data_IF_961465264092
#
_entry.id   IF_961465264092
#
_cell.length_a   1.000
_cell.length_b   1.000
_cell.length_c   1.000
_cell.angle_alpha   90.00
_cell.angle_beta   90.00
_cell.angle_gamma   90.00
#
_symmetry.space_group_name_H-M   'P 1'
#
loop_
_entity.id
_entity.type
_entity.pdbx_description
1 polymer ?
#
# COMPACT_ATOMS: atom_id res chain seq x y z
N UNK A 1 -13.57 13.73 21.18
CA UNK A 1 -12.28 12.91 21.58
C UNK A 1 -11.05 13.80 22.01
N UNK A 2 -10.70 13.69 23.36
CA UNK A 2 -9.93 15.10 24.09
C UNK A 2 -8.60 14.97 22.83
N UNK A 3 -8.42 16.08 21.91
CA UNK A 3 -7.40 16.26 21.88
C UNK A 3 -5.81 16.13 22.39
N UNK A 4 -5.70 16.48 23.72
CA UNK A 4 -4.50 16.27 24.10
C UNK A 4 -4.11 14.98 24.33
N UNK A 5 -5.28 13.62 24.46
CA UNK A 5 -4.55 12.32 24.23
C UNK A 5 -4.27 11.75 22.46
N UNK A 6 -5.13 12.55 21.91
CA UNK A 6 -4.38 12.25 20.34
C UNK A 6 -2.83 12.60 20.26
N UNK A 7 -2.74 13.54 20.94
CA UNK A 7 -0.87 14.24 20.71
C UNK A 7 -0.47 13.37 21.24
N UNK A 8 -0.63 13.13 22.79
CA UNK A 8 0.57 11.79 23.41
C UNK A 8 0.41 10.86 22.51
N UNK A 9 -0.85 10.04 21.71
CA UNK A 9 -0.94 8.82 21.13
C UNK A 9 0.38 8.57 19.74
N UNK A 10 0.23 10.16 19.40
CA UNK A 10 0.43 10.65 18.11
C UNK A 10 2.69 10.49 18.60
N UNK A 11 3.01 11.06 19.26
CA UNK A 11 4.27 11.02 19.92
C UNK A 11 4.89 9.66 20.35
N UNK A 12 4.21 8.70 20.73
CA UNK A 12 4.39 7.44 21.67
C UNK A 12 4.43 6.40 20.36
N UNK A 13 3.52 6.72 18.91
CA UNK A 13 3.71 5.94 18.01
C UNK A 13 4.68 6.15 17.70
N UNK A 14 5.39 7.70 17.40
CA UNK A 14 6.54 8.22 17.02
C UNK A 14 7.57 7.25 17.15
N UNK A 15 7.43 7.28 18.79
CA UNK A 15 8.53 6.56 19.31
C UNK A 15 8.96 5.22 19.42
N UNK A 16 7.89 4.63 19.21
CA UNK A 16 7.54 2.76 19.19
C UNK A 16 8.22 2.83 18.06
N UNK A 17 8.32 3.52 16.83
CA UNK A 17 9.19 3.25 15.29
C UNK A 17 10.31 3.57 15.11
N UNK A 18 10.77 4.44 16.00
CA UNK A 18 12.11 4.59 15.92
C UNK A 18 12.72 4.60 16.91
N UNK A 19 12.64 4.15 17.78
CA UNK A 19 13.38 3.29 19.19
C UNK A 19 13.89 1.87 18.66
N UNK A 20 13.00 0.94 18.30
CA UNK A 20 13.65 -0.17 17.90
C UNK A 20 14.64 0.01 16.31
N UNK A 21 14.10 0.95 16.02
CA UNK A 21 15.29 1.12 14.22
C UNK A 21 16.43 1.52 15.15
N UNK A 22 16.25 2.15 15.72
CA UNK A 22 17.84 3.36 16.47
C UNK A 22 18.68 1.53 17.53
N UNK A 23 17.96 1.29 18.46
CA UNK A 23 18.29 0.45 19.21
C UNK A 23 18.80 -1.17 18.62
N UNK A 24 17.95 -1.55 17.61
CA UNK A 24 18.38 -2.88 17.62
C UNK A 24 17.68 -2.63 15.74
N UNK A 25 18.73 -2.47 14.76
CA UNK A 25 18.47 -2.63 13.62
C UNK A 25 19.13 -4.00 12.81
N UNK A 26 17.19 -4.22 12.18
CA UNK A 26 17.39 -5.31 11.67
C UNK A 26 17.05 -5.33 10.37
N UNK A 27 17.66 -6.18 9.30
CA UNK A 27 17.64 -5.95 7.83
C UNK A 27 16.34 -5.71 7.49
N UNK A 28 15.07 -6.38 8.50
CA UNK A 28 13.56 -6.66 8.46
C UNK A 28 13.32 -5.02 8.04
N UNK A 29 13.34 -4.18 8.68
CA UNK A 29 13.18 -2.43 8.90
C UNK A 29 13.62 -2.29 7.27
N UNK A 30 14.85 -2.03 6.99
CA UNK A 30 15.20 -1.72 5.71
C UNK A 30 14.35 -2.30 4.20
N UNK A 31 13.95 -3.43 4.40
CA UNK A 31 13.19 -4.11 3.58
C UNK A 31 11.68 -3.63 3.48
N UNK A 32 11.11 -3.46 4.79
CA UNK A 32 9.63 -3.14 5.00
C UNK A 32 9.48 -1.70 4.60
N UNK A 33 11.14 -0.37 4.88
CA UNK A 33 11.21 0.49 4.92
C UNK A 33 11.40 1.11 3.12
N UNK A 34 12.09 -0.17 2.78
CA UNK A 34 12.09 -0.08 0.81
C UNK A 34 11.43 -0.59 0.29
N UNK A 35 10.07 -1.29 0.90
CA UNK A 35 8.96 -1.71 0.17
C UNK A 35 7.89 -0.66 0.22
N UNK A 36 7.68 -0.26 1.22
CA UNK A 36 6.75 1.38 1.44
C UNK A 36 7.02 2.45 0.52
N UNK A 37 8.36 2.43 0.17
CA UNK A 37 8.87 3.25 -0.60
C UNK A 37 8.65 3.22 -2.09
N UNK A 38 8.78 1.61 -2.61
CA UNK A 38 8.72 1.12 -3.91
C UNK A 38 6.80 1.32 -4.27
N UNK A 39 6.23 0.86 -2.95
CA UNK A 39 4.89 1.06 -3.44
C UNK A 39 4.82 2.89 -3.46
N UNK A 40 4.91 3.89 -3.12
CA UNK A 40 4.57 4.80 -3.65
C UNK A 40 5.25 5.69 -5.00
N UNK A 41 6.61 4.83 -5.33
CA UNK A 41 6.91 4.65 -6.75
C UNK A 41 6.19 4.30 -7.73
N UNK A 42 5.19 3.25 -7.51
CA UNK A 42 4.21 2.80 -8.22
C UNK A 42 2.46 3.42 -8.17
N UNK A 43 2.52 3.68 -7.14
CA UNK A 43 1.57 4.56 -6.89
C UNK A 43 1.26 5.69 -7.72
N UNK A 44 2.80 6.54 -8.20
CA UNK A 44 2.45 7.62 -8.83
C UNK A 44 2.26 6.73 -10.78
N UNK A 45 2.58 5.88 -11.32
CA UNK A 45 2.21 5.70 -12.47
C UNK A 45 0.76 5.38 -12.38
N UNK A 46 0.54 4.36 -11.90
CA UNK A 46 -0.58 3.85 -11.85
C UNK A 46 -2.00 4.27 -11.15
N UNK A 47 -1.63 4.95 -9.99
CA UNK A 47 -3.38 5.55 -9.71
C UNK A 47 -2.67 7.47 -9.53
N UNK A 48 -2.15 7.91 -10.13
CA UNK A 48 -2.16 9.08 -10.21
C UNK A 48 -1.73 9.29 -11.55
N UNK A 49 -1.34 8.65 -12.58
CA UNK A 49 -0.95 8.81 -14.01
C UNK A 49 -2.51 8.12 -14.46
N UNK A 50 -3.26 7.39 -13.68
CA UNK A 50 -4.06 6.37 -13.78
C UNK A 50 -3.48 5.42 -15.25
N UNK A 51 -2.17 5.16 -15.18
CA UNK A 51 -1.84 4.44 -16.46
C UNK A 51 -2.38 2.97 -16.24
N UNK A 52 -3.56 2.27 -17.40
CA UNK A 52 -3.38 1.28 -17.21
C UNK A 52 -2.95 0.55 -18.39
N UNK A 53 -2.27 -0.57 -17.53
CA UNK A 53 -1.41 -1.85 -18.23
C UNK A 53 -2.58 -2.43 -19.14
N UNK A 54 -1.91 -2.39 -20.51
CA UNK A 54 -3.03 -3.81 -21.33
C UNK A 54 -2.58 -5.32 -20.70
N UNK A 55 -1.25 -5.71 -20.28
CA UNK A 55 -1.14 -6.54 -19.89
C UNK A 55 -1.82 -7.02 -18.51
N UNK A 56 -2.19 -5.52 -17.52
CA UNK A 56 -3.57 -6.41 -16.49
C UNK A 56 -4.55 -6.66 -17.11
N UNK A 57 -5.00 -5.76 -18.09
CA UNK A 57 -6.44 -6.10 -18.63
C UNK A 57 -6.48 -7.47 -19.07
N UNK A 58 -5.41 -7.94 -19.78
CA UNK A 58 -5.33 -9.33 -20.50
C UNK A 58 -5.32 -10.12 -19.02
N UNK A 59 -4.38 -9.95 -17.93
CA UNK A 59 -4.47 -10.78 -16.81
C UNK A 59 -5.94 -10.68 -16.62
N UNK A 60 -6.38 -9.66 -16.19
CA UNK A 60 -8.06 -9.88 -15.53
C UNK A 60 -9.08 -10.75 -16.03
N UNK A 61 -8.73 -10.71 -17.87
CA UNK A 61 -9.63 -11.24 -18.58
C UNK A 61 -9.18 -12.94 -18.53
N UNK A 62 -8.06 -13.28 -18.56
CA UNK A 62 -7.79 -14.61 -18.27
C UNK A 62 -8.11 -14.92 -16.96
N UNK A 63 -8.05 -14.70 -15.50
CA UNK A 63 -8.93 -14.71 -14.39
C UNK A 63 -9.47 -14.84 -14.31
N UNK A 64 -10.85 -13.89 -15.02
CA UNK A 64 -12.17 -13.42 -15.15
C UNK A 64 -13.26 -15.12 -15.78
N UNK A 65 -12.10 -15.76 -16.92
CA UNK A 65 -12.79 -16.82 -17.69
C UNK A 65 -12.10 -18.17 -17.33
N UNK A 66 -10.93 -18.14 -16.22
CA UNK A 66 -10.44 -19.35 -15.44
C UNK A 66 -11.71 -19.80 -14.58
N UNK A 67 -11.79 -18.20 -13.64
CA UNK A 67 -12.62 -18.48 -12.50
C UNK A 67 -13.91 -18.51 -12.86
N UNK A 68 -14.80 -18.26 -14.07
CA UNK A 68 -16.24 -17.86 -14.56
C UNK A 68 -16.17 -16.88 -14.14
N UNK A 69 -15.80 -15.55 -13.48
CA UNK A 69 -16.54 -14.40 -13.03
C UNK A 69 -16.48 -13.35 -14.26
N UNK A 70 -17.72 -12.98 -14.03
CA UNK A 70 -17.69 -11.59 -15.02
C UNK A 70 -17.66 -10.41 -14.06
N UNK A 71 -16.80 -10.00 -13.73
CA UNK A 71 -16.56 -8.37 -12.95
C UNK A 71 -16.82 -7.09 -13.41
N UNK A 72 -15.83 -7.55 -15.14
CA UNK A 72 -15.94 -6.20 -15.94
C UNK A 72 -17.59 -5.77 -16.66
N UNK A 73 -18.91 -6.00 -15.65
CA UNK A 73 -20.02 -5.94 -16.05
C UNK A 73 -20.94 -5.32 -14.50
N UNK A 74 -20.07 -5.68 -13.80
CA UNK A 74 -20.45 -4.37 -12.79
C UNK A 74 -20.43 -2.93 -12.52
N UNK A 75 -21.20 -2.56 -13.49
CA UNK A 75 -21.27 -1.03 -13.64
C UNK A 75 -21.27 -0.62 -12.04
N UNK A 76 -19.80 0.23 -11.26
CA UNK A 76 -19.42 0.65 -10.49
C UNK A 76 -19.87 2.40 -10.48
N UNK A 77 -21.09 2.29 -10.99
CA UNK A 77 -21.88 3.49 -11.04
C UNK A 77 -21.67 4.63 -9.35
#
# INVERSE_FOLDING_TARGET
>A
VPIPLILLIILIAIYLVIAPVIANPSIGFLIASCLILFGMVFYYPFVYNQVELECIKKMTKFLEDFFDLKISSINLD
#
